data_IF_419136435953
#
_entry.id   IF_419136435953
#
_cell.length_a   1.000
_cell.length_b   1.000
_cell.length_c   1.000
_cell.angle_alpha   90.00
_cell.angle_beta   90.00
_cell.angle_gamma   90.00
#
_symmetry.space_group_name_H-M   'P 1'
#
loop_
_entity.id
_entity.type
_entity.pdbx_description
1 polymer ?
#
# COMPACT_ATOMS: atom_id res chain seq x y z
N UNK A 1 -1.33 14.58 -1.33
CA UNK A 1 -1.05 14.75 0.31
C UNK A 1 0.19 15.43 -0.01
N UNK A 2 0.73 16.34 1.03
CA UNK A 2 1.61 17.33 1.60
C UNK A 2 3.03 16.41 0.48
N UNK A 3 3.34 15.76 1.23
CA UNK A 3 4.58 14.55 0.50
C UNK A 3 4.44 14.10 -0.83
N UNK A 4 3.31 13.24 -0.82
CA UNK A 4 3.22 13.02 -2.68
C UNK A 4 2.95 14.56 -3.49
N UNK A 5 2.64 15.09 -2.82
CA UNK A 5 2.91 17.01 -3.65
C UNK A 5 4.03 17.43 -4.23
N UNK A 6 4.74 17.19 -2.51
CA UNK A 6 6.56 17.32 -2.89
C UNK A 6 7.11 15.97 -3.69
N UNK A 7 6.78 15.09 -3.81
CA UNK A 7 7.66 13.87 -4.51
C UNK A 7 7.60 14.14 -6.01
N UNK A 8 5.82 14.69 -6.29
CA UNK A 8 5.61 14.95 -7.82
C UNK A 8 6.32 16.25 -8.09
N UNK A 9 6.45 17.23 -6.87
CA UNK A 9 7.27 18.95 -7.95
C UNK A 9 8.40 18.07 -7.99
N UNK A 10 9.04 17.34 -6.91
CA UNK A 10 10.63 16.74 -7.21
C UNK A 10 11.05 16.43 -8.31
N UNK A 11 10.17 15.54 -8.99
CA UNK A 11 9.94 14.70 -10.57
C UNK A 11 10.35 15.89 -11.41
N UNK A 12 9.01 16.72 -11.28
CA UNK A 12 9.08 17.78 -12.48
C UNK A 12 9.91 18.77 -12.62
N UNK A 13 10.39 19.16 -11.97
CA UNK A 13 10.97 20.24 -11.39
C UNK A 13 12.78 19.66 -11.38
N UNK A 14 12.92 19.35 -10.26
CA UNK A 14 14.54 19.05 -9.99
C UNK A 14 14.76 17.33 -10.71
N UNK A 15 13.92 16.93 -11.36
CA UNK A 15 14.45 15.72 -12.54
C UNK A 15 14.94 14.28 -10.88
N UNK A 16 14.07 14.30 -9.98
CA UNK A 16 14.12 12.97 -9.57
C UNK A 16 13.17 11.75 -10.40
N UNK A 17 13.98 10.97 -10.76
CA UNK A 17 13.80 9.68 -11.09
C UNK A 17 13.17 8.74 -10.44
N UNK A 18 11.96 8.27 -11.07
CA UNK A 18 11.46 6.62 -10.47
C UNK A 18 11.21 5.86 -11.17
N UNK A 19 11.98 6.06 -12.46
CA UNK A 19 11.82 4.89 -13.49
C UNK A 19 11.99 3.17 -13.04
N UNK A 20 13.10 3.53 -11.91
CA UNK A 20 13.62 2.02 -11.18
C UNK A 20 13.22 1.96 -9.84
N UNK A 21 12.07 2.97 -9.23
CA UNK A 21 11.64 2.85 -8.08
C UNK A 21 10.90 1.35 -8.31
N UNK A 22 10.98 0.51 -7.28
CA UNK A 22 9.48 -0.47 -7.16
C UNK A 22 9.14 0.22 -5.72
N UNK A 23 7.58 0.01 -5.34
CA UNK A 23 6.75 0.44 -4.65
C UNK A 23 6.61 -0.73 -3.56
N UNK A 24 5.74 -0.96 -2.45
CA UNK A 24 5.33 -2.04 -1.85
C UNK A 24 4.09 -0.81 -0.43
N UNK A 25 2.74 -1.43 -1.03
CA UNK A 25 1.83 -0.65 -0.10
C UNK A 25 1.35 -1.54 1.09
N UNK A 26 0.54 -1.20 2.21
CA UNK A 26 0.94 -1.55 3.17
C UNK A 26 -0.44 -2.59 2.79
N UNK A 27 -1.08 -1.94 2.53
CA UNK A 27 -3.09 -2.68 2.55
C UNK A 27 -3.38 -2.33 1.56
N UNK A 28 -4.67 -2.85 1.62
CA UNK A 28 -5.91 -2.96 0.74
C UNK A 28 -7.22 -3.35 1.14
N UNK A 29 -8.30 -2.92 0.48
CA UNK A 29 -9.54 -3.33 1.14
C UNK A 29 -9.79 -4.71 0.54
N UNK A 30 -10.20 -5.66 1.56
CA UNK A 30 -10.60 -7.01 0.61
C UNK A 30 -12.38 -6.80 0.34
N UNK A 31 -12.62 -7.55 -1.26
CA UNK A 31 -14.00 -7.10 -1.62
C UNK A 31 -14.11 -6.19 -2.00
N UNK A 32 -13.32 -5.36 -2.37
CA UNK A 32 -13.72 -4.21 -3.81
C UNK A 32 -12.43 -4.52 -5.13
N UNK A 33 -12.64 -3.87 -6.08
CA UNK A 33 -12.05 -3.75 -6.98
C UNK A 33 -10.97 -3.01 -7.22
N UNK A 34 -9.76 -3.59 -7.27
CA UNK A 34 -8.27 -2.31 -7.68
C UNK A 34 -8.92 -0.86 -8.37
N UNK A 35 -9.36 -1.12 -8.96
CA UNK A 35 -10.33 -0.08 -10.15
C UNK A 35 -11.40 0.64 -9.37
N UNK A 36 -11.82 0.23 -8.14
CA UNK A 36 -12.66 0.71 -7.54
C UNK A 36 -12.47 2.34 -6.49
N UNK A 37 -13.02 3.35 -6.68
CA UNK A 37 -12.46 4.40 -6.18
C UNK A 37 -12.28 4.75 -4.58
N UNK A 38 -12.50 3.74 -4.12
CA UNK A 38 -12.41 3.81 -2.32
C UNK A 38 -10.87 2.74 -2.35
N UNK A 39 -10.40 1.88 -3.97
CA UNK A 39 -8.97 1.18 -3.58
C UNK A 39 -8.08 2.00 -3.25
N UNK A 40 -6.85 1.59 -2.50
CA UNK A 40 -5.93 1.91 -2.23
C UNK A 40 -5.03 2.02 -3.25
N UNK A 41 -4.84 0.89 -4.54
CA UNK A 41 -4.23 0.94 -5.55
C UNK A 41 -5.29 2.42 -6.53
N UNK A 42 -5.84 2.50 -6.58
CA UNK A 42 -6.53 3.87 -7.00
C UNK A 42 -6.44 4.88 -6.51
N UNK A 43 -6.56 5.37 -5.46
CA UNK A 43 -5.95 5.96 -4.45
C UNK A 43 -4.52 6.50 -4.38
N UNK A 44 -3.94 5.54 -4.95
CA UNK A 44 -1.97 5.44 -5.12
C UNK A 44 -2.08 6.29 -6.37
N UNK A 45 -2.20 5.47 -7.64
CA UNK A 45 -2.61 5.79 -8.99
C UNK A 45 -3.20 7.62 -9.23
N UNK A 46 -4.32 8.09 -8.34
CA UNK A 46 -4.92 9.32 -8.31
C UNK A 46 -3.77 10.32 -8.08
N UNK A 47 -3.34 10.35 -6.66
CA UNK A 47 -2.36 10.92 -5.81
C UNK A 47 -0.99 10.53 -6.29
N UNK A 48 -0.47 9.69 -6.51
CA UNK A 48 0.97 9.69 -6.86
C UNK A 48 1.31 9.16 -8.43
N UNK A 49 1.05 7.99 -8.88
CA UNK A 49 1.50 7.24 -9.56
C UNK A 49 1.61 7.95 -11.11
N UNK A 50 0.41 8.52 -11.29
CA UNK A 50 0.06 9.15 -12.29
C UNK A 50 0.50 10.10 -13.42
N UNK A 51 1.56 10.85 -11.98
CA UNK A 51 1.93 12.02 -12.18
C UNK A 51 3.62 11.96 -12.05
N UNK A 52 3.90 10.72 -11.88
CA UNK A 52 5.74 10.51 -11.99
C UNK A 52 5.64 9.20 -12.85
N UNK A 53 7.14 8.91 -13.42
CA UNK A 53 7.61 8.26 -14.31
C UNK A 53 7.62 6.75 -13.74
N UNK A 54 7.38 6.51 -12.66
CA UNK A 54 7.46 4.62 -12.30
C UNK A 54 6.75 4.16 -13.48
N UNK A 55 7.36 2.68 -13.21
CA UNK A 55 6.80 1.69 -13.95
C UNK A 55 5.58 0.94 -13.66
N UNK A 56 4.43 0.93 -14.17
CA UNK A 56 3.17 -0.20 -13.43
C UNK A 56 3.62 -1.35 -12.86
N UNK A 57 4.39 -2.04 -13.86
CA UNK A 57 5.18 -3.23 -12.72
C UNK A 57 5.91 -3.65 -11.47
N UNK A 58 6.47 -2.36 -11.38
CA UNK A 58 6.94 -1.62 -10.04
C UNK A 58 6.13 -1.12 -9.03
N UNK A 59 4.91 -1.45 -9.43
CA UNK A 59 3.82 -1.44 -8.55
C UNK A 59 3.02 -2.36 -8.12
N UNK A 60 3.35 -2.42 -6.56
CA UNK A 60 3.16 -3.19 -5.73
C UNK A 60 2.10 -3.65 -5.03
N UNK A 61 0.79 -4.14 -4.80
CA UNK A 61 -0.16 -4.37 -3.67
C UNK A 61 -0.61 -5.52 -3.71
N UNK A 62 -1.80 -5.59 -2.49
CA UNK A 62 -2.73 -6.72 -2.00
C UNK A 62 -3.49 -6.86 -3.10
N UNK A 63 -4.08 -7.90 -3.13
CA UNK A 63 -4.84 -8.43 -4.24
C UNK A 63 -5.99 -8.12 -3.32
N UNK A 64 -7.30 -7.28 -3.35
CA UNK A 64 -8.47 -7.31 -2.55
C UNK A 64 -9.68 -8.18 -2.74
N UNK A 65 -9.58 -8.84 -4.95
CA UNK A 65 -10.18 -9.41 -5.26
C UNK A 65 -10.22 -10.98 -4.96
N UNK A 66 -9.05 -11.57 -4.43
CA UNK A 66 -8.75 -12.73 -3.60
C UNK A 66 -10.46 -13.72 -3.40
N UNK A 67 -10.62 -14.82 -3.90
CA UNK A 67 -11.51 -15.88 -3.24
C UNK A 67 -11.19 -15.88 -1.57
N UNK A 68 -12.17 -15.90 -1.06
CA UNK A 68 -11.89 -16.02 0.35
C UNK A 68 -11.18 -17.45 0.83
N UNK A 69 -11.00 -18.53 0.20
CA UNK A 69 -9.91 -19.60 0.15
C UNK A 69 -8.57 -18.78 -0.40
N UNK A 70 -8.77 -18.32 -0.99
CA UNK A 70 -7.33 -17.72 -1.63
C UNK A 70 -6.26 -17.13 -0.68
N UNK A 71 -7.17 -16.03 0.29
CA UNK A 71 -6.73 -15.26 0.66
C UNK A 71 -5.09 -14.94 1.85
N UNK A 72 -5.15 -16.61 1.88
CA UNK A 72 -3.43 -16.69 2.81
C UNK A 72 -2.79 -16.98 1.73
N UNK A 73 -2.63 -17.70 0.73
CA UNK A 73 -2.23 -17.37 -0.79
C UNK A 73 -1.64 -16.29 -1.17
N UNK A 74 -2.92 -15.10 -1.18
CA UNK A 74 -2.16 -13.76 -1.34
C UNK A 74 -1.01 -13.21 -0.41
N UNK A 75 -1.52 -13.65 0.76
CA UNK A 75 -0.74 -12.82 1.90
C UNK A 75 1.32 -13.66 1.80
N UNK A 76 0.63 -14.91 1.45
CA UNK A 76 2.15 -15.84 1.19
C UNK A 76 2.94 -14.74 0.16
N UNK A 77 2.06 -14.85 -0.87
CA UNK A 77 2.74 -14.14 -2.43
C UNK A 77 3.64 -13.05 -1.73
N UNK A 78 2.77 -11.92 -1.11
CA UNK A 78 2.89 -10.88 -0.72
C UNK A 78 4.10 -10.80 0.13
N UNK A 79 4.07 -11.54 0.98
CA UNK A 79 5.28 -11.55 2.16
C UNK A 79 6.73 -12.34 1.46
N UNK A 80 6.40 -12.89 0.28
CA UNK A 80 7.36 -13.28 -0.61
C UNK A 80 8.20 -12.46 -1.60
N UNK A 81 7.11 -11.57 -2.32
CA UNK A 81 7.68 -10.07 -1.96
C UNK A 81 8.36 -9.29 -1.97
N UNK A 82 7.71 -8.96 -0.61
CA UNK A 82 8.50 -8.26 0.55
C UNK A 82 9.68 -8.47 0.61
N UNK A 83 10.04 -10.16 0.96
CA UNK A 83 11.04 -10.60 1.32
C UNK A 83 12.62 -10.28 0.47
N UNK A 84 11.84 -11.22 -0.93
CA UNK A 84 12.55 -10.78 -2.08
C UNK A 84 13.19 -9.13 -2.64
N UNK A 85 12.43 -8.12 -2.48
CA UNK A 85 12.29 -7.31 -2.75
C UNK A 85 12.39 -6.02 -1.29
N UNK A 86 13.09 -5.96 -0.24
CA UNK A 86 12.73 -5.36 1.05
C UNK A 86 13.02 -3.86 0.95
N UNK A 87 12.05 -3.06 1.51
CA UNK A 87 11.95 -2.02 1.15
C UNK A 87 13.10 -1.33 2.20
N UNK A 88 14.03 -0.54 1.49
CA UNK A 88 14.95 0.79 1.56
C UNK A 88 14.24 1.08 2.39
N UNK A 89 13.48 2.13 1.92
CA UNK A 89 12.95 3.22 2.95
C UNK A 89 11.18 2.61 3.35
N UNK A 90 10.72 3.07 4.39
CA UNK A 90 8.98 3.41 4.68
C UNK A 90 8.66 4.49 5.16
N UNK A 91 7.53 4.95 3.95
CA UNK A 91 6.87 6.19 4.47
C UNK A 91 5.56 5.83 4.94
N UNK A 92 5.63 6.22 6.13
CA UNK A 92 4.15 5.34 7.27
C UNK A 92 3.65 6.24 7.57
N UNK A 93 2.39 6.36 7.72
CA UNK A 93 1.62 6.92 8.51
C UNK A 93 1.13 6.39 9.84
N UNK A 94 1.00 7.01 10.69
CA UNK A 94 0.20 7.01 12.32
C UNK A 94 -0.87 7.24 12.50
N UNK A 95 -1.75 6.47 13.12
CA UNK A 95 -3.39 6.86 13.16
C UNK A 95 -3.56 7.15 14.75
N UNK A 96 -4.81 8.16 14.69
CA UNK A 96 -4.82 8.94 16.26
C UNK A 96 -5.11 7.56 17.69
N UNK A 97 -5.18 6.64 16.80
CA UNK A 97 -4.97 5.49 17.89
C UNK A 97 -3.58 4.85 18.50
N UNK A 98 -2.53 4.68 16.92
CA UNK A 98 -1.31 4.47 17.19
C UNK A 98 -1.08 3.07 16.10
N UNK A 99 -2.23 2.94 15.23
CA UNK A 99 -2.09 2.37 14.37
C UNK A 99 -1.50 2.91 13.28
N UNK A 100 -0.35 1.41 12.49
CA UNK A 100 0.33 1.40 10.97
C UNK A 100 -0.22 0.41 10.43
N UNK A 101 -1.10 1.08 9.21
CA UNK A 101 -1.70 0.36 8.07
C UNK A 101 -2.98 -0.15 8.67
N UNK A 102 -3.57 -0.78 8.73
CA UNK A 102 -4.40 -1.98 9.44
C UNK A 102 -4.09 -2.60 10.38
N UNK A 103 -3.03 -2.35 11.61
CA UNK A 103 -2.89 -2.90 12.20
C UNK A 103 -3.42 -2.27 13.60
N UNK A 104 -4.73 -2.48 14.04
CA UNK A 104 -5.10 -1.89 15.11
C UNK A 104 -4.14 -2.32 16.64
N UNK A 105 -4.71 -0.92 17.80
CA UNK A 105 -4.13 -1.86 18.81
C UNK A 105 -4.94 -3.31 19.70
N UNK A 106 -3.73 -3.77 19.99
CA UNK A 106 -3.79 -5.68 20.00
C UNK A 106 -3.69 -6.52 19.17
N UNK A 107 -2.85 -5.67 17.57
CA UNK A 107 -2.27 -6.50 17.24
C UNK A 107 -1.10 -7.16 17.68
N UNK A 108 -0.57 -7.88 17.44
CA UNK A 108 0.71 -9.01 17.49
C UNK A 108 2.11 -8.31 17.11
N UNK A 109 3.19 -7.71 17.77
CA UNK A 109 4.05 -6.90 17.30
C UNK A 109 5.52 -7.92 16.16
N UNK A 110 4.86 -9.36 15.95
CA UNK A 110 5.32 -10.27 15.00
C UNK A 110 4.42 -10.66 13.82
N UNK A 111 3.22 -10.09 13.50
CA UNK A 111 2.13 -10.38 12.83
C UNK A 111 2.82 -10.10 11.19
N UNK A 112 2.20 -10.57 10.36
CA UNK A 112 2.18 -10.75 9.22
C UNK A 112 1.45 -10.08 8.52
N UNK A 113 1.36 -10.12 7.22
CA UNK A 113 -0.10 -9.86 6.18
C UNK A 113 -1.02 -10.84 6.24
N UNK A 114 -1.88 -10.23 6.48
CA UNK A 114 -3.22 -11.02 7.00
C UNK A 114 -4.65 -10.24 6.65
N UNK A 115 -5.13 -10.85 6.40
CA UNK A 115 -6.95 -10.16 6.76
C UNK A 115 -7.51 -10.14 8.18
N UNK A 116 -7.70 -8.52 8.03
CA UNK A 116 -8.10 -8.04 9.53
C UNK A 116 -9.74 -7.59 9.64
N UNK A 117 -10.28 -7.64 10.34
CA UNK A 117 -11.91 -6.78 10.69
C UNK A 117 -11.49 -5.80 10.97
N UNK A 118 -11.54 -4.95 10.53
CA UNK A 118 -11.33 -3.23 11.06
C UNK A 118 -12.42 -3.38 11.46
N UNK A 119 -12.27 -1.96 12.56
CA UNK A 119 -12.59 -1.34 13.76
C UNK A 119 -13.97 -0.73 13.41
N UNK A 120 -15.23 0.06 13.76
CA UNK A 120 -15.83 1.11 12.94
C UNK A 120 -15.07 2.20 13.05
N UNK A 121 -14.13 3.00 14.12
CA UNK A 121 -13.04 3.38 14.65
C UNK A 121 -12.29 4.19 13.39
N UNK A 122 -12.18 2.94 12.61
CA UNK A 122 -11.09 3.41 11.37
C UNK A 122 -11.92 2.90 10.09
N UNK A 123 -13.39 2.81 10.36
CA UNK A 123 -14.30 2.69 8.74
C UNK A 123 -14.66 4.13 8.27
N UNK A 124 -14.71 4.93 9.53
CA UNK A 124 -15.62 6.61 10.04
C UNK A 124 -15.07 7.41 9.45
#
# INVERSE_FOLDING_TARGET
IPVYNELIRLHKEEKLDFSQVKTINLDEYYGISGSHHQSYKYFMYENLFKHINIKPENTNFLNGEVKQEDIQQECDRYESLVQQSPPDIWLLGIGHNGHIAFNEPGSDGTSKTRLVQLSESTIK
#
